data_IF_988872121879
#
_entry.id   IF_988872121879
#
_cell.length_a   1.000
_cell.length_b   1.000
_cell.length_c   1.000
_cell.angle_alpha   90.00
_cell.angle_beta   90.00
_cell.angle_gamma   90.00
#
_symmetry.space_group_name_H-M   'P 1'
#
loop_
_entity.id
_entity.type
_entity.pdbx_description
1 polymer ?
#
# COMPACT_ATOMS: atom_id res chain seq x y z
N UNK A 1 -9.46 4.41 -0.25
CA UNK A 1 -10.55 4.68 -0.09
C UNK A 1 -11.17 6.50 -0.85
N UNK A 2 -11.85 6.88 -0.81
CA UNK A 2 -12.29 8.53 -1.89
C UNK A 2 -13.48 8.73 -1.28
N UNK A 3 -13.31 10.35 -1.02
CA UNK A 3 -14.71 10.88 -0.01
C UNK A 3 -15.20 11.65 -1.60
N UNK A 4 -16.46 12.12 -1.41
CA UNK A 4 -17.22 12.90 -2.25
C UNK A 4 -17.59 14.29 -1.85
N UNK A 5 -16.83 15.42 -2.19
CA UNK A 5 -17.52 16.86 -1.44
C UNK A 5 -18.33 17.57 -2.38
N UNK A 6 -19.83 17.90 -2.42
CA UNK A 6 -20.60 18.50 -2.58
C UNK A 6 -21.02 19.06 -1.93
N UNK A 7 -21.18 20.73 -3.27
CA UNK A 7 -22.04 21.76 -2.68
C UNK A 7 -23.05 21.97 -2.91
N UNK A 8 -24.33 22.52 -1.97
CA UNK A 8 -25.51 23.32 -2.91
C UNK A 8 -25.25 24.64 -3.10
N UNK A 9 -25.70 25.06 -4.28
CA UNK A 9 -25.96 26.28 -5.06
C UNK A 9 -26.84 27.12 -4.88
N UNK A 10 -28.38 26.43 -4.41
CA UNK A 10 -29.43 27.30 -4.07
C UNK A 10 -29.44 28.10 -2.94
N UNK A 11 -30.79 28.89 -2.91
CA UNK A 11 -30.84 29.48 -1.94
C UNK A 11 -31.53 28.96 -0.79
N UNK A 12 -32.10 27.53 -0.92
CA UNK A 12 -32.82 26.69 -0.12
C UNK A 12 -31.87 25.73 0.63
N UNK A 13 -32.20 25.14 1.89
CA UNK A 13 -31.41 24.06 2.09
C UNK A 13 -31.77 22.85 1.76
N UNK A 14 -31.51 21.71 1.35
CA UNK A 14 -31.42 20.79 0.32
C UNK A 14 -30.54 19.28 0.93
N UNK A 15 -31.40 18.27 1.32
CA UNK A 15 -30.95 16.74 1.63
C UNK A 15 -29.92 16.09 0.56
N UNK A 16 -28.99 15.99 0.68
CA UNK A 16 -27.99 15.23 -0.61
C UNK A 16 -27.50 13.62 0.31
N UNK A 17 -28.15 12.66 -0.53
CA UNK A 17 -27.85 11.40 -0.92
C UNK A 17 -27.06 10.75 -1.68
N UNK A 18 -25.62 10.03 -1.37
CA UNK A 18 -25.02 8.98 -1.99
C UNK A 18 -25.65 8.03 -2.07
N UNK A 19 -25.89 7.16 -3.59
CA UNK A 19 -25.93 6.07 -3.63
C UNK A 19 -25.11 5.45 -4.64
N UNK A 20 -24.47 4.11 -4.25
CA UNK A 20 -23.30 3.71 -5.31
C UNK A 20 -24.53 2.52 -6.23
N UNK A 21 -24.09 3.02 -7.53
CA UNK A 21 -24.69 2.13 -8.09
C UNK A 21 -23.97 0.97 -8.76
N UNK A 22 -24.37 -0.41 -7.83
CA UNK A 22 -24.06 -1.75 -8.45
C UNK A 22 -23.72 -2.30 -9.69
N UNK A 23 -23.85 -1.50 -10.74
CA UNK A 23 -23.70 -1.69 -12.36
C UNK A 23 -21.82 -1.89 -12.25
N UNK A 24 -20.91 -3.08 -11.73
CA UNK A 24 -19.86 -2.68 -11.50
C UNK A 24 -19.31 -3.38 -13.08
N UNK A 25 -18.83 -2.85 -13.88
CA UNK A 25 -18.96 -3.75 -15.28
C UNK A 25 -16.75 -3.74 -14.91
N UNK A 26 -16.62 -5.32 -14.59
CA UNK A 26 -15.15 -5.54 -14.95
C UNK A 26 -14.69 -6.12 -16.20
N UNK A 27 -13.95 -4.80 -16.34
CA UNK A 27 -13.46 -5.30 -17.80
C UNK A 27 -12.16 -5.25 -17.48
N UNK A 28 -11.38 -5.99 -18.40
CA UNK A 28 -10.43 -6.75 -19.09
C UNK A 28 -9.82 -7.31 -17.61
N UNK A 29 -10.32 -8.05 -17.12
CA UNK A 29 -9.51 -8.99 -16.44
C UNK A 29 -8.28 -9.57 -16.79
N UNK A 30 -7.09 -9.36 -16.30
CA UNK A 30 -5.90 -9.98 -16.78
C UNK A 30 -5.86 -11.29 -16.54
N UNK A 31 -6.48 -12.36 -16.54
CA UNK A 31 -6.59 -13.75 -15.87
C UNK A 31 -4.78 -14.16 -16.18
N UNK A 32 -4.03 -14.24 -14.68
CA UNK A 32 -3.25 -15.56 -14.57
C UNK A 32 -3.21 -16.27 -15.07
N UNK A 33 -3.87 -17.53 -15.94
CA UNK A 33 -3.92 -18.40 -16.56
C UNK A 33 -2.67 -19.40 -17.08
N UNK A 34 -1.64 -18.51 -17.53
CA UNK A 34 -0.58 -18.24 -18.76
C UNK A 34 0.79 -18.48 -18.36
N UNK A 35 0.63 -17.75 -17.00
CA UNK A 35 1.91 -17.76 -16.43
C UNK A 35 2.30 -18.52 -15.24
N UNK A 36 2.92 -19.72 -15.02
CA UNK A 36 3.44 -20.44 -14.23
C UNK A 36 3.55 -19.84 -12.29
N UNK A 37 3.78 -20.68 -11.73
CA UNK A 37 3.65 -20.82 -10.49
C UNK A 37 3.88 -20.01 -9.12
N UNK A 38 2.86 -20.59 -8.72
CA UNK A 38 2.08 -19.41 -7.12
C UNK A 38 3.75 -19.25 -6.01
N UNK A 39 4.16 -18.48 -6.40
CA UNK A 39 5.54 -17.85 -5.23
C UNK A 39 5.88 -16.77 -4.85
N UNK A 40 4.98 -16.39 -4.12
CA UNK A 40 5.80 -15.15 -2.83
C UNK A 40 3.96 -14.43 -2.51
N UNK A 41 3.55 -15.22 -1.81
CA UNK A 41 2.67 -14.59 -1.15
C UNK A 41 3.69 -13.62 0.47
N UNK A 42 4.47 -12.67 -0.37
CA UNK A 42 4.70 -12.05 0.92
C UNK A 42 3.88 -10.96 1.60
N UNK A 43 3.88 -11.27 2.90
CA UNK A 43 2.70 -10.72 3.73
C UNK A 43 2.66 -9.06 3.99
N UNK A 44 2.66 -8.31 2.85
CA UNK A 44 1.88 -7.06 3.02
C UNK A 44 0.89 -7.52 4.42
N UNK A 45 1.21 -6.51 5.17
CA UNK A 45 0.46 -6.91 6.35
C UNK A 45 -0.82 -5.27 5.69
N UNK A 46 -1.97 -6.36 4.85
CA UNK A 46 -3.23 -5.82 5.13
C UNK A 46 -3.37 -5.25 6.81
N UNK A 47 -4.23 -4.01 6.80
CA UNK A 47 -4.63 -3.53 7.95
C UNK A 47 -5.80 -4.54 7.96
N UNK A 48 -5.36 -5.23 9.39
CA UNK A 48 -6.40 -5.88 10.13
C UNK A 48 -7.99 -6.29 10.13
N UNK A 49 -8.67 -4.89 9.85
CA UNK A 49 -9.51 -4.83 9.85
C UNK A 49 -10.60 -4.74 8.60
N UNK A 50 -9.76 -5.28 7.54
CA UNK A 50 -10.19 -5.21 6.38
C UNK A 50 -10.47 -6.33 5.16
N UNK A 51 -11.29 -7.05 5.86
CA UNK A 51 -11.48 -8.38 5.15
C UNK A 51 -12.71 -7.75 4.16
N UNK A 52 -12.18 -8.08 2.88
CA UNK A 52 -13.82 -7.49 1.77
C UNK A 52 -14.94 -8.41 1.98
N UNK A 53 -16.17 -8.04 2.20
CA UNK A 53 -17.30 -8.76 2.24
C UNK A 53 -17.69 -8.61 1.39
N UNK A 54 -17.12 -7.92 -0.38
CA UNK A 54 -17.37 -7.99 -1.64
C UNK A 54 -16.56 -7.32 -2.45
N UNK A 55 -15.77 -7.66 -3.23
CA UNK A 55 -15.11 -6.58 -4.48
C UNK A 55 -15.85 -6.13 -5.10
N UNK A 56 -14.59 -4.99 -5.66
CA UNK A 56 -15.57 -4.14 -6.28
C UNK A 56 -16.08 -2.61 -5.28
N UNK A 57 -16.67 -1.84 -5.64
CA UNK A 57 -16.63 -0.33 -5.31
C UNK A 57 -17.91 -1.02 -3.88
N UNK A 58 -18.00 -0.54 -2.46
CA UNK A 58 -18.54 -0.94 -1.96
C UNK A 58 -18.73 0.87 -0.91
N UNK A 59 -19.58 0.77 -0.07
CA UNK A 59 -19.52 2.31 1.01
C UNK A 59 -20.02 1.18 2.66
N UNK A 60 -18.95 1.64 3.47
CA UNK A 60 -19.27 1.45 4.72
C UNK A 60 -20.44 1.51 5.26
N UNK A 61 -20.91 0.50 6.49
CA UNK A 61 -22.62 0.59 6.89
C UNK A 61 -21.78 2.42 7.83
N UNK A 62 -21.28 2.66 8.49
CA UNK A 62 -20.78 3.96 9.07
C UNK A 62 -20.69 5.01 8.35
N UNK A 63 -20.75 5.38 6.85
CA UNK A 63 -20.25 5.98 6.07
C UNK A 63 -21.57 7.14 6.25
N UNK A 64 -21.20 8.60 6.22
CA UNK A 64 -21.86 9.33 5.60
C UNK A 64 -22.55 9.55 4.56
N UNK A 65 -23.74 8.97 4.01
CA UNK A 65 -24.38 8.58 2.67
C UNK A 65 -25.27 10.00 3.10
N UNK A 66 -26.28 10.11 3.65
CA UNK A 66 -27.16 10.62 3.66
C UNK A 66 -26.56 12.79 4.53
N UNK A 67 -27.04 13.78 4.14
CA UNK A 67 -27.06 15.38 4.99
C UNK A 67 -27.86 15.82 4.50
N UNK A 68 -27.85 17.13 5.15
CA UNK A 68 -29.12 18.10 5.33
C UNK A 68 -27.81 19.14 5.27
N UNK A 69 -27.78 20.17 3.66
CA UNK A 69 -26.94 20.88 3.72
C UNK A 69 -27.72 22.16 3.63
N UNK A 70 -27.13 23.18 4.12
CA UNK A 70 -27.74 24.67 4.23
C UNK A 70 -27.62 25.57 2.89
N UNK A 71 -28.50 26.52 2.66
CA UNK A 71 -27.91 27.46 1.33
C UNK A 71 -26.07 27.28 1.14
N UNK A 72 -25.84 27.87 -0.06
CA UNK A 72 -24.38 27.64 -0.08
C UNK A 72 -23.11 26.91 0.33
N UNK A 73 -23.23 26.02 1.14
CA UNK A 73 -22.53 24.91 1.79
C UNK A 73 -21.90 23.99 1.15
N UNK A 74 -20.98 23.28 1.99
CA UNK A 74 -20.43 22.06 1.20
C UNK A 74 -20.73 20.93 2.34
N UNK A 75 -20.30 19.42 1.59
CA UNK A 75 -20.45 18.33 2.80
C UNK A 75 -19.62 17.59 1.88
N UNK A 76 -19.16 16.68 2.95
CA UNK A 76 -18.09 15.43 2.66
C UNK A 76 -18.57 14.28 2.36
N UNK A 77 -19.40 13.05 1.47
CA UNK A 77 -20.14 12.08 1.87
C UNK A 77 -19.04 10.91 1.50
N UNK A 78 -19.51 9.72 2.04
CA UNK A 78 -18.48 8.72 1.95
C UNK A 78 -18.24 7.84 3.26
N UNK A 79 -17.01 7.33 3.43
CA UNK A 79 -15.61 6.82 2.03
C UNK A 79 -16.72 6.08 1.27
N UNK A 80 -16.49 6.19 -0.26
CA UNK A 80 -16.11 4.49 -1.27
C UNK A 80 -15.24 4.04 -1.49
N UNK A 81 -15.17 2.75 -1.09
CA UNK A 81 -14.14 1.84 -0.75
C UNK A 81 -13.87 1.24 -1.67
N UNK A 82 -12.97 0.93 -1.98
CA UNK A 82 -12.70 0.03 -3.81
C UNK A 82 -11.80 -1.12 -3.58
N UNK A 83 -11.74 -2.21 -3.28
CA UNK A 83 -11.53 -3.17 -3.30
C UNK A 83 -11.37 -4.44 -4.52
N UNK A 84 -10.05 -4.58 -5.21
CA UNK A 84 -10.00 -5.11 -6.35
C UNK A 84 -10.01 -6.48 -5.96
N UNK A 85 -10.67 -7.56 -6.53
CA UNK A 85 -10.53 -8.66 -6.87
C UNK A 85 -8.96 -9.61 -7.21
N UNK A 86 -8.48 -8.92 -8.61
CA UNK A 86 -7.31 -9.38 -9.49
C UNK A 86 -7.20 -8.36 -10.02
N UNK A 87 -6.39 -8.80 -10.90
CA UNK A 87 -5.18 -7.20 -11.75
C UNK A 87 -6.68 -7.01 -13.20
N UNK A 88 -7.70 -6.58 -12.46
CA UNK A 88 -8.95 -6.25 -13.13
C UNK A 88 -9.18 -4.67 -13.50
N UNK A 89 -9.95 -4.19 -13.92
CA UNK A 89 -10.41 -2.79 -14.50
C UNK A 89 -11.70 -3.00 -13.38
N UNK A 90 -12.08 -2.20 -12.45
CA UNK A 90 -13.45 -1.64 -12.93
C UNK A 90 -13.92 -0.31 -12.92
N UNK A 91 -15.17 -0.52 -13.95
CA UNK A 91 -15.84 0.87 -13.97
C UNK A 91 -17.12 0.70 -13.01
N UNK A 92 -17.90 1.81 -12.40
CA UNK A 92 -19.40 2.10 -11.78
C UNK A 92 -19.55 3.21 -12.22
N UNK A 93 -20.42 3.80 -10.96
CA UNK A 93 -20.73 4.86 -10.71
C UNK A 93 -21.30 5.27 -9.41
N UNK A 94 -21.19 6.09 -9.20
CA UNK A 94 -22.38 7.05 -7.69
C UNK A 94 -23.08 7.81 -8.24
N UNK A 95 -24.27 7.68 -7.51
CA UNK A 95 -24.78 8.70 -7.68
C UNK A 95 -25.57 9.56 -6.73
N UNK A 96 -25.08 10.89 -6.63
CA UNK A 96 -25.43 11.97 -5.73
C UNK A 96 -26.99 12.37 -6.37
N UNK A 97 -28.38 12.18 -5.28
CA UNK A 97 -29.33 12.21 -5.55
C UNK A 97 -29.49 13.99 -4.88
N UNK A 98 -30.47 14.80 -5.01
CA UNK A 98 -30.51 15.99 -4.24
C UNK A 98 -32.46 16.14 -4.30
N UNK A 99 -32.80 16.74 -3.32
CA UNK A 99 -34.40 17.15 -3.58
C UNK A 99 -34.70 18.33 -4.35
N UNK A 100 -34.31 19.07 -4.85
CA UNK A 100 -34.05 20.26 -5.61
C UNK A 100 -33.64 20.28 -7.18
N UNK A 101 -32.59 19.58 -7.59
CA UNK A 101 -32.14 19.35 -9.04
C UNK A 101 -31.93 17.91 -9.53
N UNK A 102 -32.46 16.78 -9.22
CA UNK A 102 -32.78 15.58 -9.23
C UNK A 102 -30.91 14.45 -8.86
N UNK A 103 -30.95 13.67 -9.52
CA UNK A 103 -29.62 12.98 -9.79
C UNK A 103 -28.76 13.39 -10.55
N UNK A 104 -27.46 13.31 -9.84
CA UNK A 104 -25.84 13.52 -10.62
C UNK A 104 -25.05 12.18 -10.79
N UNK A 105 -24.40 11.72 -11.57
CA UNK A 105 -23.87 10.41 -11.76
C UNK A 105 -22.70 10.81 -11.47
N UNK A 106 -21.61 10.02 -10.81
CA UNK A 106 -19.98 10.14 -10.79
C UNK A 106 -19.37 9.00 -11.34
N UNK A 107 -18.71 8.75 -11.96
CA UNK A 107 -18.08 7.69 -12.63
C UNK A 107 -16.98 7.44 -12.05
N UNK A 108 -17.35 6.22 -11.05
CA UNK A 108 -16.14 5.66 -10.34
C UNK A 108 -15.60 4.35 -11.51
N UNK A 109 -13.67 4.92 -11.31
CA UNK A 109 -13.01 3.50 -11.85
C UNK A 109 -11.59 3.34 -10.58
N UNK A 110 -11.73 2.20 -11.26
CA UNK A 110 -10.74 1.52 -9.92
C UNK A 110 -10.08 0.58 -10.87
N UNK A 111 -8.62 0.24 -10.19
CA UNK A 111 -7.85 -1.01 -10.80
C UNK A 111 -6.83 -1.72 -10.04
N UNK A 112 -7.51 -2.81 -10.19
CA UNK A 112 -6.58 -4.02 -9.02
C UNK A 112 -5.37 -4.49 -9.70
N UNK A 113 -4.29 -4.40 -9.32
CA UNK A 113 -3.03 -4.83 -9.60
C UNK A 113 -2.26 -5.96 -8.12
N UNK A 114 -1.17 -6.03 -8.27
CA UNK A 114 0.05 -6.52 -7.90
C UNK A 114 0.95 -5.26 -6.95
N UNK A 115 1.40 -6.20 -5.82
CA UNK A 115 2.17 -5.09 -4.85
C UNK A 115 3.27 -5.79 -4.35
N UNK A 116 4.27 -6.04 -4.84
CA UNK A 116 5.53 -6.73 -5.21
C UNK A 116 6.76 -5.81 -4.85
N UNK A 117 7.31 -5.98 -3.42
CA UNK A 117 8.85 -5.52 -3.43
C UNK A 117 9.70 -6.34 -3.32
N UNK A 118 11.07 -6.78 -3.69
CA UNK A 118 11.75 -7.27 -3.88
C UNK A 118 13.27 -6.58 -3.48
N UNK A 119 13.79 -7.36 -2.45
CA UNK A 119 15.36 -6.57 -2.41
C UNK A 119 16.23 -7.57 -2.72
N UNK A 120 17.14 -7.22 -3.13
CA UNK A 120 18.42 -7.97 -4.27
C UNK A 120 19.71 -6.86 -3.73
N UNK A 121 20.56 -8.17 -3.73
CA UNK A 121 21.84 -7.73 -3.85
C UNK A 121 22.78 -6.71 -4.74
N UNK A 122 23.41 -6.65 -4.82
CA UNK A 122 24.68 -6.35 -5.96
C UNK A 122 24.61 -6.75 -7.42
N UNK A 123 24.37 -7.97 -7.15
CA UNK A 123 24.00 -9.36 -8.41
C UNK A 123 22.84 -9.53 -8.68
N UNK A 124 21.78 -9.02 -7.99
CA UNK A 124 20.71 -9.01 -8.83
C UNK A 124 19.94 -10.44 -8.44
N UNK A 125 20.80 -10.97 -7.15
CA UNK A 125 19.88 -11.71 -6.57
C UNK A 125 19.34 -12.00 -5.24
N UNK A 126 17.78 -12.89 -5.18
CA UNK A 126 17.03 -12.59 -3.74
C UNK A 126 18.37 -12.63 -2.83
N UNK A 127 17.66 -11.47 -1.61
CA UNK A 127 18.61 -11.31 -0.26
C UNK A 127 17.39 -12.15 0.57
N UNK A 128 18.21 -13.01 1.02
CA UNK A 128 17.40 -13.80 1.87
C UNK A 128 18.12 -13.56 3.67
N UNK A 129 19.60 -13.22 3.57
CA UNK A 129 20.11 -12.33 5.08
C UNK A 129 21.63 -11.84 4.30
N UNK A 130 21.28 -10.45 5.56
CA UNK A 130 22.15 -9.67 4.90
C UNK A 130 23.22 -9.82 5.84
N UNK A 131 24.40 -10.83 5.50
CA UNK A 131 26.04 -11.05 5.90
C UNK A 131 26.64 -9.67 5.93
N UNK A 132 27.11 -9.09 6.91
CA UNK A 132 28.56 -8.52 6.87
C UNK A 132 29.72 -9.36 6.94
N UNK A 133 30.40 -8.89 6.03
CA UNK A 133 32.27 -9.12 5.36
C UNK A 133 32.62 -8.61 6.78
N UNK A 134 33.16 -9.40 7.61
CA UNK A 134 34.34 -8.73 8.67
C UNK A 134 35.31 -9.55 8.13
N UNK A 135 36.02 -8.47 7.45
CA UNK A 135 37.72 -8.90 7.56
C UNK A 135 37.79 -8.48 8.89
N UNK A 136 38.06 -9.80 9.72
CA UNK A 136 38.72 -10.01 10.95
C UNK A 136 39.95 -10.76 9.96
N UNK A 137 41.33 -9.72 10.84
CA UNK A 137 42.32 -10.43 10.42
C UNK A 137 42.41 -11.79 10.75
N UNK A 138 42.49 -12.91 9.87
CA UNK A 138 42.92 -14.13 10.91
C UNK A 138 42.81 -14.46 11.74
N UNK A 139 42.26 -15.02 12.84
CA UNK A 139 42.32 -15.43 14.24
C UNK A 139 44.06 -15.39 14.35
N UNK A 140 44.11 -14.62 15.10
CA UNK A 140 45.56 -14.72 15.39
C UNK A 140 46.01 -15.86 16.39
N UNK A 141 46.21 -16.96 16.09
CA UNK A 141 46.92 -17.83 17.40
C UNK A 141 47.02 -17.17 19.02
N UNK A 142 45.93 -17.42 19.62
CA UNK A 142 46.85 -16.86 20.59
C UNK A 142 47.02 -17.26 21.63
N UNK A 143 48.52 -18.28 21.17
CA UNK A 143 49.24 -18.84 22.38
C UNK A 143 50.20 -17.80 22.47
N UNK A 144 50.19 -16.49 23.78
CA UNK A 144 51.20 -16.11 24.19
C UNK A 144 50.32 -15.12 24.91
N UNK A 145 51.26 -14.88 26.50
CA UNK A 145 50.31 -14.26 27.82
C UNK A 145 50.53 -12.47 27.89
N UNK A 146 48.82 -12.81 28.15
CA UNK A 146 48.42 -11.29 28.73
C UNK A 146 49.53 -10.16 29.30
N UNK A 147 50.07 -9.54 28.13
CA UNK A 147 50.32 -8.36 29.08
C UNK A 147 50.70 -6.88 28.18
N UNK A 148 51.35 -7.15 26.92
CA UNK A 148 51.92 -6.04 26.01
C UNK A 148 51.87 -5.20 25.12
N UNK A 149 51.33 -6.11 24.11
CA UNK A 149 51.14 -5.43 22.70
C UNK A 149 49.50 -5.51 22.64
N UNK A 150 48.99 -4.16 22.22
CA UNK A 150 48.41 -3.98 21.07
C UNK A 150 46.52 -4.08 22.25
N UNK A 151 46.54 -2.87 23.11
CA UNK A 151 45.14 -2.24 23.09
C UNK A 151 44.83 -1.51 22.35
N UNK A 152 46.08 -0.53 21.64
CA UNK A 152 45.05 0.58 20.53
C UNK A 152 44.73 0.29 19.44
N UNK A 153 45.11 -0.93 18.82
CA UNK A 153 44.43 -1.49 17.48
C UNK A 153 43.12 -2.70 17.46
N UNK A 154 43.19 -3.18 18.75
CA UNK A 154 42.26 -3.85 18.56
C UNK A 154 40.42 -2.80 19.16
N UNK A 155 40.50 -1.89 19.48
CA UNK A 155 39.93 -1.06 19.93
C UNK A 155 39.11 -0.37 18.18
N UNK A 156 40.00 0.09 17.17
CA UNK A 156 39.52 0.79 16.21
C UNK A 156 39.23 -0.06 15.04
N UNK A 157 39.04 -1.42 15.48
CA UNK A 157 38.01 -2.34 13.96
C UNK A 157 37.15 -2.56 14.51
N UNK A 158 36.47 -2.70 15.48
CA UNK A 158 35.20 -2.35 16.14
C UNK A 158 34.53 -1.19 16.33
N UNK A 159 35.16 -0.15 15.75
CA UNK A 159 34.86 1.27 15.89
C UNK A 159 34.29 1.25 14.07
N UNK A 160 34.71 0.53 13.36
CA UNK A 160 34.33 1.25 12.09
C UNK A 160 33.07 0.63 11.75
N UNK A 161 31.95 1.67 11.01
CA UNK A 161 30.92 1.37 10.59
C UNK A 161 30.76 0.38 9.59
N UNK A 162 30.29 -0.61 9.76
CA UNK A 162 29.91 -1.05 8.34
C UNK A 162 28.38 -0.80 7.54
N UNK A 163 28.87 -0.36 6.50
CA UNK A 163 27.73 -0.27 5.17
C UNK A 163 27.57 -1.50 4.18
N UNK A 164 26.56 -2.27 4.18
CA UNK A 164 25.57 -2.42 2.87
C UNK A 164 24.66 -2.14 2.37
N UNK A 165 25.30 -2.00 1.13
CA UNK A 165 23.93 -1.07 0.05
C UNK A 165 23.03 -2.45 -0.69
N UNK A 166 21.99 -2.02 -0.17
CA UNK A 166 21.06 -3.07 -0.86
C UNK A 166 19.99 -2.31 -1.64
N UNK A 167 19.23 -3.48 -2.99
CA UNK A 167 18.73 -2.03 -3.68
C UNK A 167 17.28 -2.95 -3.68
N UNK A 168 16.32 -2.41 -3.90
CA UNK A 168 15.22 -2.61 -3.59
C UNK A 168 14.21 -2.13 -5.24
N UNK A 169 13.80 -3.45 -5.19
CA UNK A 169 12.68 -3.53 -7.39
C UNK A 169 11.39 -3.89 -6.73
N UNK A 170 10.63 -2.94 -7.14
CA UNK A 170 8.84 -3.06 -7.65
C UNK A 170 8.68 -4.22 -8.84
N UNK A 171 8.55 -5.41 -8.13
CA UNK A 171 7.94 -6.60 -9.45
C UNK A 171 6.47 -6.68 -9.29
N UNK A 172 5.61 -5.82 -8.81
CA UNK A 172 4.28 -5.58 -8.66
C UNK A 172 3.75 -4.11 -10.00
N UNK A 173 2.83 -4.71 -10.72
CA UNK A 173 1.83 -3.81 -11.36
C UNK A 173 1.56 -2.38 -10.74
N UNK A 174 1.68 -2.25 -9.51
CA UNK A 174 1.41 -1.13 -8.86
C UNK A 174 2.62 -0.26 -8.25
N UNK A 175 2.66 1.65 -8.46
CA UNK A 175 3.25 2.29 -8.06
C UNK A 175 3.45 1.79 -6.49
N UNK A 176 4.63 1.90 -6.18
CA UNK A 176 4.95 1.77 -4.45
C UNK A 176 5.35 2.48 -3.89
N UNK A 177 5.00 3.55 -2.52
CA UNK A 177 5.55 4.13 -1.71
C UNK A 177 6.38 3.26 -0.70
N UNK A 178 7.83 3.36 -0.66
CA UNK A 178 8.26 2.80 0.69
C UNK A 178 8.18 3.99 1.98
N UNK A 179 7.30 4.32 3.02
CA UNK A 179 6.99 4.58 4.25
C UNK A 179 8.39 3.94 5.25
N UNK A 180 8.60 2.83 5.62
CA UNK A 180 9.83 2.29 6.59
C UNK A 180 10.47 1.29 5.90
N UNK A 181 11.37 0.90 6.42
CA UNK A 181 12.45 -0.53 6.24
C UNK A 181 12.42 -1.28 8.09
N UNK A 182 12.30 -2.35 8.06
CA UNK A 182 12.17 -2.34 9.38
C UNK A 182 13.33 -3.93 9.12
N UNK A 183 14.61 -3.47 9.67
CA UNK A 183 15.95 -4.48 9.84
C UNK A 183 16.26 -5.17 11.61
N UNK A 184 15.56 -6.58 11.51
CA UNK A 184 15.75 -7.31 12.27
C UNK A 184 17.12 -7.59 12.79
N UNK A 185 17.71 -7.75 13.91
CA UNK A 185 18.89 -8.44 13.88
C UNK A 185 18.75 -9.25 15.20
#
# INVERSE_FOLDING_TARGET
SRWITVKNPSQHPVTMQLILNSGELINECKGLHDLLNPSSSGNLVVDEGATPTKFGFSVPENALTEAYVHPYDRVTLGPVVFFPSDSCSWSGSALVRNNLSGVESIPLRGFGGSLSLVLLDERSEHVQSVDFDLKMLKPLNFSLPYSLLHTKEMTSVCSQPLVKELYAKNTGDLPLEVKSIRVSG
#
